data_IF_967906003739
#
_entry.id   IF_967906003739
#
_cell.length_a   1.000
_cell.length_b   1.000
_cell.length_c   1.000
_cell.angle_alpha   90.00
_cell.angle_beta   90.00
_cell.angle_gamma   90.00
#
_symmetry.space_group_name_H-M   'P 1'
#
loop_
_entity.id
_entity.type
_entity.pdbx_description
1 polymer ?
#
# COMPACT_ATOMS: atom_id res chain seq x y z
N UNK A 1 -2.24 -9.64 23.79
CA UNK A 1 -2.28 -8.50 24.06
C UNK A 1 -1.49 -8.20 23.85
N UNK A 2 -0.25 -8.52 23.40
CA UNK A 2 1.17 -7.88 23.25
C UNK A 2 1.16 -7.29 21.66
N UNK A 3 0.75 -8.13 20.64
CA UNK A 3 0.42 -7.67 19.53
C UNK A 3 -0.45 -6.04 19.27
N UNK A 4 -1.83 -6.05 19.77
CA UNK A 4 -2.50 -4.92 20.25
C UNK A 4 -1.92 -4.14 21.07
N UNK A 5 -0.63 -3.99 21.74
CA UNK A 5 0.12 -3.04 22.63
C UNK A 5 0.89 -2.34 21.62
N UNK A 6 1.67 -3.25 20.52
CA UNK A 6 2.13 -2.87 19.86
C UNK A 6 1.69 -2.15 18.54
N UNK A 7 0.44 -2.80 18.20
CA UNK A 7 -0.76 -1.79 17.18
C UNK A 7 -0.67 -0.56 18.09
N UNK A 8 -1.03 -0.44 18.85
CA UNK A 8 -1.21 0.90 19.45
C UNK A 8 -0.41 2.04 20.09
N UNK A 9 1.17 1.56 20.40
CA UNK A 9 1.93 2.35 20.75
C UNK A 9 3.48 2.08 20.37
N UNK A 10 3.42 1.11 19.22
CA UNK A 10 4.94 0.64 18.78
C UNK A 10 5.52 1.38 17.57
N UNK A 11 6.37 1.40 17.77
CA UNK A 11 7.16 2.53 16.09
C UNK A 11 7.98 1.36 14.98
N UNK A 12 8.20 1.83 14.05
CA UNK A 12 8.75 1.08 13.10
C UNK A 12 9.95 0.23 13.16
N UNK A 13 10.49 0.04 14.39
CA UNK A 13 11.61 -0.85 15.32
C UNK A 13 10.41 -1.79 15.39
N UNK A 14 9.36 -2.30 15.61
CA UNK A 14 8.65 -3.10 15.89
C UNK A 14 7.62 -3.75 14.70
N UNK A 15 8.14 -3.27 13.82
CA UNK A 15 7.37 -3.97 12.24
C UNK A 15 8.01 -5.07 12.41
N UNK A 16 8.53 -5.95 12.53
CA UNK A 16 9.25 -7.32 12.35
C UNK A 16 8.27 -8.08 13.05
N UNK A 17 8.11 -8.07 14.00
CA UNK A 17 7.22 -8.16 15.07
C UNK A 17 5.64 -9.00 14.34
N UNK A 18 5.51 -7.35 14.30
CA UNK A 18 3.88 -7.85 13.71
C UNK A 18 3.75 -8.34 11.93
N UNK A 19 5.08 -8.02 11.38
CA UNK A 19 4.88 -8.68 10.20
C UNK A 19 4.98 -10.55 10.60
N UNK A 20 5.81 -10.85 11.17
CA UNK A 20 5.87 -12.28 11.75
C UNK A 20 4.51 -12.87 12.17
N UNK A 21 3.62 -12.04 12.86
CA UNK A 21 2.32 -12.58 13.20
C UNK A 21 1.08 -12.56 12.20
N UNK A 22 1.60 -12.08 11.09
CA UNK A 22 0.83 -11.77 9.74
C UNK A 22 0.40 -13.48 9.29
N UNK A 23 1.49 -14.64 10.22
CA UNK A 23 1.48 -16.04 9.55
C UNK A 23 0.63 -16.54 10.98
N UNK A 24 0.37 -15.80 11.97
CA UNK A 24 0.41 -16.81 13.43
C UNK A 24 -1.03 -17.91 12.98
N UNK A 25 -1.18 -19.04 13.96
CA UNK A 25 -1.94 -19.95 13.44
C UNK A 25 -3.28 -19.23 14.08
N UNK A 26 -3.59 -18.45 14.90
CA UNK A 26 -4.74 -17.57 15.27
C UNK A 26 -5.12 -16.68 14.38
N UNK A 27 -6.46 -16.38 13.86
CA UNK A 27 -6.77 -15.34 12.77
C UNK A 27 -7.12 -14.02 13.30
N UNK A 28 -7.38 -13.89 14.63
CA UNK A 28 -7.51 -12.80 15.52
C UNK A 28 -5.94 -12.31 15.80
N UNK A 29 -5.25 -12.90 15.67
CA UNK A 29 -3.50 -12.63 15.71
C UNK A 29 -3.24 -11.85 14.66
N UNK A 30 -3.07 -12.67 13.35
CA UNK A 30 -3.37 -12.04 12.14
C UNK A 30 -3.85 -11.07 11.48
N UNK A 31 -5.25 -10.55 12.24
CA UNK A 31 -5.69 -9.11 11.88
C UNK A 31 -5.41 -8.08 12.48
N UNK A 32 -5.45 -8.67 13.90
CA UNK A 32 -4.29 -7.68 14.81
C UNK A 32 -3.27 -6.88 14.39
N UNK A 33 -2.50 -7.99 13.69
CA UNK A 33 -1.14 -7.69 13.27
C UNK A 33 -1.04 -6.81 11.77
N UNK A 34 -2.35 -6.93 10.99
CA UNK A 34 -2.01 -6.30 9.62
C UNK A 34 -2.76 -4.92 10.44
N UNK A 35 -3.77 -5.06 11.08
CA UNK A 35 -4.58 -3.33 11.37
C UNK A 35 -3.11 -2.51 12.47
N UNK A 36 -2.22 -3.19 13.02
CA UNK A 36 -1.46 -2.31 13.65
C UNK A 36 -0.21 -2.36 12.61
N UNK A 37 0.13 -2.82 11.55
CA UNK A 37 0.91 -2.53 10.58
C UNK A 37 0.50 -1.29 9.72
N UNK A 38 -0.89 -1.41 9.46
CA UNK A 38 -1.47 0.34 9.25
C UNK A 38 -1.47 1.36 9.86
N UNK A 39 -1.62 1.17 11.05
CA UNK A 39 -1.39 2.00 11.96
C UNK A 39 0.11 2.46 12.38
N UNK A 40 0.50 1.39 12.07
CA UNK A 40 2.05 1.81 12.73
C UNK A 40 2.63 2.60 11.40
N UNK A 41 2.37 1.91 10.31
CA UNK A 41 2.93 3.20 8.85
C UNK A 41 2.40 4.62 8.57
N UNK A 42 1.44 4.57 9.31
CA UNK A 42 0.14 6.03 9.40
C UNK A 42 0.61 6.82 10.40
N UNK A 43 1.91 6.49 11.23
CA UNK A 43 2.60 7.60 12.66
C UNK A 43 3.58 7.87 11.88
N UNK A 44 3.69 9.09 11.48
CA UNK A 44 5.00 9.78 10.74
C UNK A 44 5.60 10.41 12.39
N UNK A 45 5.61 10.16 13.60
CA UNK A 45 6.21 10.99 15.04
C UNK A 45 6.20 12.51 14.89
N UNK A 46 5.23 12.81 14.22
CA UNK A 46 4.67 14.46 14.25
C UNK A 46 3.58 15.04 13.64
N UNK A 47 3.11 15.10 15.34
CA UNK A 47 1.27 15.01 15.03
C UNK A 47 1.01 15.99 13.94
N UNK A 48 1.52 17.36 13.44
CA UNK A 48 1.11 18.27 12.52
C UNK A 48 1.37 17.41 11.30
N UNK A 49 2.04 16.41 10.94
CA UNK A 49 2.12 15.72 9.74
C UNK A 49 1.35 14.36 9.68
N UNK A 50 0.85 14.12 10.90
CA UNK A 50 0.13 13.05 11.18
C UNK A 50 -1.87 13.61 10.84
N UNK A 51 -1.62 14.56 11.14
CA UNK A 51 -3.51 15.35 10.82
C UNK A 51 -3.34 15.99 9.28
N UNK A 52 -1.87 16.01 9.13
CA UNK A 52 -2.55 16.58 7.52
C UNK A 52 -2.45 15.50 6.74
N UNK A 53 -1.45 14.20 6.89
CA UNK A 53 -2.25 12.65 6.34
C UNK A 53 -3.69 12.62 6.55
N UNK A 54 -4.38 12.94 7.86
CA UNK A 54 -5.61 12.50 8.00
C UNK A 54 -6.89 13.15 6.88
N UNK A 55 -6.07 14.44 7.00
CA UNK A 55 -6.99 15.71 6.18
C UNK A 55 -6.58 15.36 4.63
N UNK A 56 -5.19 15.32 4.03
CA UNK A 56 -5.32 14.69 2.60
C UNK A 56 -6.11 13.21 2.11
N UNK A 57 -6.34 12.34 3.60
CA UNK A 57 -6.84 11.16 3.13
C UNK A 57 -8.47 11.47 3.08
N UNK A 58 -9.18 12.44 4.64
CA UNK A 58 -10.09 12.81 3.99
C UNK A 58 -10.96 13.44 2.73
N UNK A 59 -10.02 14.83 2.13
CA UNK A 59 -10.27 15.22 0.85
C UNK A 59 -10.23 14.45 -0.06
N UNK A 60 -9.16 12.91 -0.44
CA UNK A 60 -9.49 12.47 -1.51
C UNK A 60 -10.33 11.32 -1.43
N UNK A 61 -11.11 11.28 0.02
CA UNK A 61 -12.54 10.35 0.33
C UNK A 61 -13.68 11.35 -0.31
N UNK A 62 -13.51 12.40 -0.52
CA UNK A 62 -14.79 13.31 -0.53
C UNK A 62 -14.41 13.38 -2.11
N UNK A 63 -13.77 12.67 -3.02
CA UNK A 63 -13.22 12.96 -4.31
C UNK A 63 -12.60 14.46 -5.20
N UNK A 64 -11.99 15.06 -3.72
CA UNK A 64 -10.83 16.34 -3.71
C UNK A 64 -9.48 15.51 -4.13
N UNK A 65 -9.59 15.00 -5.21
CA UNK A 65 -8.19 14.72 -5.67
C UNK A 65 -7.09 15.77 -5.68
N UNK A 66 -7.57 16.91 -6.45
CA UNK A 66 -5.91 17.99 -6.31
C UNK A 66 -5.64 18.57 -5.05
N UNK A 67 -6.65 18.52 -4.11
CA UNK A 67 -6.30 18.93 -3.04
C UNK A 67 -5.69 17.81 -2.20
N UNK A 68 -5.87 16.66 -1.87
CA UNK A 68 -5.35 15.47 -1.45
C UNK A 68 -4.43 15.36 -1.85
N UNK A 69 -3.52 15.43 -3.24
CA UNK A 69 -2.41 15.50 -4.10
C UNK A 69 -1.21 16.79 -3.20
N UNK A 70 -2.08 18.04 -3.34
CA UNK A 70 -1.68 19.25 -2.53
C UNK A 70 -1.06 18.88 -1.27
N UNK A 71 -1.80 18.48 -0.46
CA UNK A 71 -1.54 17.84 0.90
C UNK A 71 -0.66 17.12 1.44
N UNK A 72 -0.51 15.78 0.48
CA UNK A 72 0.33 14.77 0.44
C UNK A 72 1.75 15.29 0.08
N UNK A 73 2.09 16.32 -0.94
CA UNK A 73 3.23 16.82 -1.88
C UNK A 73 3.55 17.80 -0.85
N UNK A 74 3.11 18.36 0.45
CA UNK A 74 3.63 19.46 1.42
C UNK A 74 3.94 18.09 2.29
N UNK A 75 2.93 17.15 2.82
CA UNK A 75 3.75 15.92 3.87
C UNK A 75 5.14 15.29 3.30
N UNK A 76 5.51 15.03 2.18
CA UNK A 76 6.22 14.45 1.34
C UNK A 76 7.77 15.36 1.45
N UNK A 77 7.83 17.09 1.16
CA UNK A 77 8.32 17.92 1.33
C UNK A 77 8.93 18.11 3.12
N UNK A 78 8.16 18.19 3.66
CA UNK A 78 8.30 18.28 4.68
C UNK A 78 9.03 17.27 5.81
N UNK A 79 8.64 16.14 5.65
CA UNK A 79 9.19 14.30 6.03
C UNK A 79 9.31 13.34 5.13
N UNK A 80 10.65 13.84 4.07
CA UNK A 80 10.66 13.28 2.76
C UNK A 80 10.99 11.27 3.56
N UNK A 81 10.97 11.15 4.63
CA UNK A 81 11.49 9.64 4.71
C UNK A 81 9.91 8.85 5.14
N UNK A 82 8.86 9.58 5.06
CA UNK A 82 8.11 9.05 5.78
C UNK A 82 7.17 8.70 4.80
N UNK A 83 7.35 7.06 4.60
CA UNK A 83 6.63 6.68 3.42
C UNK A 83 5.43 6.31 3.12
N UNK A 84 4.46 6.55 4.18
CA UNK A 84 2.61 7.00 4.30
C UNK A 84 2.23 8.33 3.26
N UNK A 85 3.35 8.73 3.41
CA UNK A 85 3.33 10.34 2.40
C UNK A 85 3.15 9.99 0.86
N UNK A 86 4.08 9.04 0.55
CA UNK A 86 4.21 8.85 -0.90
C UNK A 86 3.01 7.78 -1.36
N UNK A 87 2.43 6.83 -0.26
CA UNK A 87 1.82 5.67 -0.66
C UNK A 87 0.29 6.48 -0.40
N UNK A 88 0.02 7.58 -0.18
CA UNK A 88 -1.36 8.15 -0.44
C UNK A 88 -1.07 8.98 -1.07
N UNK A 89 -0.19 9.73 -1.74
CA UNK A 89 -0.21 10.37 -2.85
C UNK A 89 -0.02 9.13 -4.33
N UNK A 90 0.58 8.19 -4.35
CA UNK A 90 0.25 7.44 -5.20
C UNK A 90 -1.15 7.05 -5.38
N UNK A 91 -1.64 6.62 -4.42
CA UNK A 91 -3.15 6.28 -4.37
C UNK A 91 -4.42 7.59 -5.32
N UNK A 92 -3.64 8.40 -4.94
CA UNK A 92 -4.65 9.74 -5.06
C UNK A 92 -4.22 10.02 -6.60
N UNK A 93 -3.02 9.90 -6.81
CA UNK A 93 -2.30 9.69 -8.79
C UNK A 93 -3.14 8.53 -9.32
N UNK A 94 -3.13 7.70 -9.05
CA UNK A 94 -4.19 6.73 -9.24
C UNK A 94 -5.26 6.70 -9.77
N UNK A 95 -6.43 7.56 -8.36
CA UNK A 95 -7.57 7.65 -8.93
C UNK A 95 -7.37 8.84 -10.07
N UNK A 96 -6.43 9.56 -10.30
CA UNK A 96 -6.61 11.13 -10.79
C UNK A 96 -6.22 9.93 -12.53
N UNK A 97 -6.16 8.52 -12.56
CA UNK A 97 -5.71 8.12 -13.59
C UNK A 97 -3.95 8.39 -14.26
N UNK A 98 -2.91 9.18 -13.28
CA UNK A 98 -1.64 9.30 -13.69
C UNK A 98 -1.22 8.23 -13.05
N UNK A 99 -1.13 7.14 -13.51
CA UNK A 99 -0.40 5.67 -13.22
C UNK A 99 1.13 6.30 -13.56
N UNK A 100 1.65 6.90 -14.25
CA UNK A 100 2.84 7.14 -14.00
C UNK A 100 3.56 7.65 -13.34
N UNK A 101 2.92 9.16 -12.62
CA UNK A 101 3.37 9.28 -11.31
C UNK A 101 3.08 8.55 -9.90
N UNK A 102 1.91 7.86 -10.02
CA UNK A 102 1.40 6.75 -8.99
C UNK A 102 2.45 6.22 -9.00
N UNK A 103 2.92 5.08 -10.04
CA UNK A 103 4.28 4.38 -9.91
C UNK A 103 5.80 4.63 -9.40
N UNK A 104 6.11 6.07 -9.63
CA UNK A 104 6.82 6.88 -9.22
C UNK A 104 7.03 7.00 -7.61
N UNK A 105 5.34 7.37 -7.05
CA UNK A 105 5.74 6.95 -5.60
C UNK A 105 5.40 6.43 -5.09
N UNK A 106 5.04 5.00 -5.62
CA UNK A 106 5.46 3.53 -5.17
C UNK A 106 6.67 3.21 -5.46
N UNK A 107 7.37 3.69 -5.97
CA UNK A 107 8.93 3.10 -5.85
C UNK A 107 9.52 3.66 -4.54
N UNK A 108 9.26 5.30 -4.37
CA UNK A 108 9.52 5.85 -3.05
C UNK A 108 8.66 4.92 -1.90
N UNK A 109 8.10 4.12 -1.88
CA UNK A 109 7.43 3.31 -0.53
C UNK A 109 8.52 2.73 -0.30
N UNK A 110 8.66 1.71 -1.73
CA UNK A 110 9.43 0.60 -1.08
C UNK A 110 10.81 0.76 -1.20
N UNK A 111 11.23 1.42 -1.31
CA UNK A 111 12.87 2.20 -1.14
C UNK A 111 12.81 2.36 0.53
N UNK A 112 11.66 2.87 0.80
CA UNK A 112 11.66 3.11 2.53
C UNK A 112 11.03 2.31 3.54
N UNK A 113 9.86 1.26 3.15
CA UNK A 113 9.88 0.33 3.49
C UNK A 113 9.47 -0.62 2.67
N UNK A 114 10.55 -1.80 2.18
CA UNK A 114 10.20 -2.91 1.17
C UNK A 114 9.28 -3.75 1.45
N UNK A 115 8.57 -4.06 2.75
CA UNK A 115 7.49 -4.91 3.75
C UNK A 115 6.25 -3.83 3.28
N UNK A 116 6.04 -2.94 2.75
CA UNK A 116 4.61 -1.91 2.61
C UNK A 116 3.52 -2.86 1.44
N UNK A 117 3.33 -4.08 1.78
CA UNK A 117 2.02 -5.02 0.85
C UNK A 117 1.41 -3.93 -0.01
N UNK A 118 0.50 -2.71 0.67
CA UNK A 118 -0.08 -1.80 0.42
C UNK A 118 0.31 -1.45 -1.12
N UNK A 119 1.33 -1.12 -0.67
CA UNK A 119 2.03 -0.13 -2.07
C UNK A 119 2.65 -1.55 -3.00
N UNK A 120 2.87 -2.39 -2.85
CA UNK A 120 3.20 -3.68 -3.67
C UNK A 120 1.78 -4.05 -4.25
N UNK A 121 0.83 -4.25 -3.66
CA UNK A 121 -0.67 -4.49 -4.33
C UNK A 121 -1.23 -3.40 -5.25
N UNK A 122 -0.75 -1.65 -4.46
CA UNK A 122 -0.79 -1.03 -5.76
C UNK A 122 0.05 -1.36 -7.35
N UNK A 123 1.10 -1.61 -7.19
CA UNK A 123 1.82 -1.42 -8.57
C UNK A 123 1.03 -2.54 -9.66
N UNK A 124 0.54 -3.87 -8.34
CA UNK A 124 -0.44 -4.78 -9.05
C UNK A 124 -1.17 -4.32 -9.89
N UNK A 125 -2.31 -3.38 -8.85
CA UNK A 125 -3.23 -2.48 -9.18
C UNK A 125 -2.82 -1.50 -11.11
N UNK A 126 -1.67 -0.72 -10.87
CA UNK A 126 -1.39 0.05 -12.08
C UNK A 126 -1.19 -0.67 -12.91
N UNK A 127 -0.12 -1.93 -12.52
CA UNK A 127 -0.04 -2.24 -13.57
C UNK A 127 -1.18 -3.26 -14.47
N UNK A 128 -2.16 -3.09 -13.77
CA UNK A 128 -3.50 -4.46 -14.44
C UNK A 128 -3.96 -3.33 -15.47
N UNK A 129 -4.50 -1.92 -14.80
CA UNK A 129 -4.93 -0.53 -15.89
C UNK A 129 -4.02 -0.53 -16.62
N UNK A 130 -2.64 -0.74 -16.99
CA UNK A 130 -2.10 -0.33 -17.81
C UNK A 130 -1.84 -1.64 -18.82
N UNK A 131 -2.59 -2.77 -18.33
CA UNK A 131 -2.83 -3.76 -19.22
C UNK A 131 -1.58 -4.89 -19.48
N UNK A 132 -0.74 -4.84 -18.16
CA UNK A 132 0.85 -5.25 -18.34
C UNK A 132 0.42 -6.34 -17.33
N UNK A 133 -0.28 -7.87 -17.36
CA UNK A 133 -1.20 -8.43 -16.52
C UNK A 133 0.10 -9.31 -15.64
N UNK A 134 1.51 -9.65 -16.43
CA UNK A 134 2.20 -10.57 -15.89
C UNK A 134 3.11 -9.99 -15.01
N UNK A 135 3.39 -8.43 -15.18
CA UNK A 135 3.40 -7.51 -13.79
C UNK A 135 2.38 -7.47 -12.53
N UNK A 136 1.74 -7.11 -13.52
CA UNK A 136 0.05 -7.06 -12.45
C UNK A 136 0.46 -8.25 -11.22
N UNK A 137 0.38 -9.94 -11.54
CA UNK A 137 0.64 -10.64 -11.03
C UNK A 137 1.86 -11.11 -10.67
N UNK A 138 3.27 -10.54 -10.96
CA UNK A 138 4.13 -10.37 -10.27
C UNK A 138 3.98 -9.71 -8.89
N UNK A 139 3.85 -8.52 -8.92
CA UNK A 139 3.63 -7.32 -7.51
C UNK A 139 2.29 -7.99 -6.68
N UNK A 140 1.57 -8.49 -7.53
CA UNK A 140 -0.01 -9.48 -6.30
C UNK A 140 1.39 -10.41 -5.88
N UNK A 141 1.61 -11.03 -6.25
CA UNK A 141 2.55 -12.39 -5.78
C UNK A 141 3.01 -11.69 -4.23
N UNK A 142 4.40 -10.62 -4.91
CA UNK A 142 5.09 -9.79 -3.57
C UNK A 142 4.25 -9.51 -2.63
N UNK A 143 3.18 -9.03 -2.89
CA UNK A 143 2.58 -8.67 -1.80
C UNK A 143 1.85 -9.60 -0.62
N UNK A 144 1.17 -10.56 -1.11
CA UNK A 144 1.07 -11.60 -0.99
C UNK A 144 1.96 -12.81 -0.13
N UNK A 145 3.27 -12.46 -0.31
CA UNK A 145 4.74 -13.31 -0.13
C UNK A 145 4.76 -12.16 1.11
N UNK A 146 4.84 -11.15 1.66
CA UNK A 146 4.34 -9.85 2.75
C UNK A 146 3.40 -10.42 3.69
N UNK A 147 2.00 -10.62 3.34
CA UNK A 147 0.60 -10.44 3.70
C UNK A 147 -0.10 -11.40 2.99
N UNK A 148 -0.06 -13.10 3.47
CA UNK A 148 -0.93 -13.82 2.92
C UNK A 148 -2.14 -13.49 3.14
N UNK A 149 -2.45 -12.64 4.07
CA UNK A 149 -4.47 -12.40 4.24
C UNK A 149 -4.78 -11.62 3.44
N UNK A 150 -3.89 -10.92 2.69
CA UNK A 150 -4.94 -9.91 1.88
C UNK A 150 -6.33 -10.44 0.95
N UNK A 151 -7.58 -10.47 1.69
CA UNK A 151 -8.10 -10.62 0.72
C UNK A 151 -8.87 -10.35 -0.60
N UNK A 152 -9.28 -10.85 -1.71
CA UNK A 152 -9.61 -10.52 -3.09
C UNK A 152 -7.98 -10.38 -3.50
N UNK A 153 -7.33 -10.38 -3.30
CA UNK A 153 -5.67 -10.75 -4.23
C UNK A 153 -5.38 -11.47 -5.04
N UNK A 154 -5.68 -12.93 -4.47
CA UNK A 154 -5.52 -13.84 -5.32
C UNK A 154 -6.72 -13.23 -7.24
N UNK A 155 -7.89 -13.47 -6.35
CA UNK A 155 -8.89 -13.40 -7.20
C UNK A 155 -8.64 -12.56 -8.43
N UNK A 156 -7.98 -11.32 -7.97
CA UNK A 156 -7.22 -10.31 -8.98
C UNK A 156 -5.94 -11.12 -9.53
N UNK A 157 -5.06 -11.65 -9.22
CA UNK A 157 -3.95 -12.63 -9.92
C UNK A 157 -5.13 -13.92 -10.92
N UNK A 158 -5.72 -14.41 -10.40
CA UNK A 158 -6.51 -15.36 -11.06
C UNK A 158 -7.15 -14.77 -12.40
N UNK A 159 -7.34 -13.30 -12.54
CA UNK A 159 -8.01 -12.47 -13.77
C UNK A 159 -7.15 -12.16 -14.18
N UNK A 160 -6.18 -11.77 -13.78
CA UNK A 160 -5.04 -11.44 -14.90
C UNK A 160 -4.37 -12.43 -15.24
N UNK A 161 -4.10 -13.48 -14.69
CA UNK A 161 -3.83 -14.87 -15.45
C UNK A 161 -4.77 -15.27 -16.91
N UNK A 162 -5.94 -15.09 -16.27
CA UNK A 162 -6.77 -15.46 -17.91
C UNK A 162 -6.42 -14.15 -18.65
N UNK A 163 -6.57 -13.02 -18.68
CA UNK A 163 -6.49 -12.10 -19.48
C UNK A 163 -4.92 -11.87 -20.43
N UNK A 164 -4.30 -12.80 -19.37
CA UNK A 164 -2.49 -12.30 -20.44
C UNK A 164 -2.66 -13.99 -20.84
N UNK A 165 -3.52 -14.76 -20.43
CA UNK A 165 -3.37 -16.14 -21.52
C UNK A 165 -4.77 -15.59 -22.98
N UNK A 166 -5.34 -14.91 -22.63
CA UNK A 166 -5.99 -14.20 -24.10
C UNK A 166 -5.05 -13.01 -24.70
N UNK A 167 -4.57 -12.47 -24.25
CA UNK A 167 -3.71 -11.66 -24.73
C UNK A 167 -2.56 -12.00 -25.56
N UNK A 168 -1.91 -13.07 -25.09
CA UNK A 168 -0.74 -14.39 -25.87
C UNK A 168 -1.64 -14.76 -26.80
N UNK A 169 -2.67 -15.40 -26.86
CA UNK A 169 -3.65 -16.28 -27.91
C UNK A 169 -3.90 -14.95 -29.14
N UNK A 170 -4.16 -13.66 -28.92
CA UNK A 170 -4.01 -12.95 -29.98
C UNK A 170 -3.06 -12.16 -30.82
N UNK A 171 -2.05 -12.47 -30.13
CA UNK A 171 -0.75 -12.18 -30.59
C UNK A 171 0.29 -13.34 -31.48
N UNK A 172 -0.55 -14.40 -31.76
CA UNK A 172 -0.07 -15.26 -32.69
C UNK A 172 -1.31 -15.81 -33.67
#
# INVERSE_FOLDING_TARGET
MAVFWVASYGSMADQPLLLKRLRDEDEDVRSYAEQGLWLLWMRSGDAAIDRALAEGTAQMQAGNIPEAIAIFSEIIRRKPAFAEGWNKRATAWFIAGDYRRSLADCDQVIRRNPNHFGALSGYGQIYFRLEQYAKAIEYWRRALKVNPNMEGVEQNIESAEELLREQRARSI
#
